data_IF_067346657813
#
_entry.id   IF_067346657813
#
_cell.length_a   1.000
_cell.length_b   1.000
_cell.length_c   1.000
_cell.angle_alpha   90.00
_cell.angle_beta   90.00
_cell.angle_gamma   90.00
#
_symmetry.space_group_name_H-M   'P 1'
#
loop_
_entity.id
_entity.type
_entity.pdbx_description
1 polymer ?
#
# COMPACT_ATOMS: atom_id res chain seq x y z
N UNK A 1 -12.22 45.91 -22.55
CA UNK A 1 -12.01 46.02 -21.60
C UNK A 1 -12.89 45.51 -20.71
N UNK A 2 -12.94 44.64 -19.55
CA UNK A 2 -12.37 43.42 -19.43
C UNK A 2 -12.80 42.58 -18.49
N UNK A 3 -12.29 41.53 -18.74
CA UNK A 3 -13.17 40.15 -18.51
C UNK A 3 -13.22 39.96 -17.03
N UNK A 4 -14.59 39.42 -16.69
CA UNK A 4 -14.84 38.91 -15.58
C UNK A 4 -14.07 37.37 -15.10
N UNK A 5 -13.21 37.01 -14.37
CA UNK A 5 -12.82 36.34 -14.45
C UNK A 5 -13.36 35.24 -13.02
N UNK A 6 -14.27 34.70 -13.07
CA UNK A 6 -14.79 33.79 -12.23
C UNK A 6 -13.44 33.13 -10.95
N UNK A 7 -13.83 33.15 -10.01
CA UNK A 7 -12.85 32.65 -8.77
C UNK A 7 -13.30 30.93 -8.38
N UNK A 8 -13.13 30.25 -9.11
CA UNK A 8 -13.18 28.75 -9.18
C UNK A 8 -12.64 27.88 -7.85
N UNK A 9 -13.14 27.74 -6.59
CA UNK A 9 -12.04 26.80 -5.20
C UNK A 9 -11.02 26.20 -5.85
N UNK A 10 -9.54 26.28 -5.34
CA UNK A 10 -9.15 25.17 -5.91
C UNK A 10 -9.42 23.54 -5.05
N UNK A 11 -9.54 22.51 -6.04
CA UNK A 11 -10.01 21.36 -5.70
C UNK A 11 -8.29 20.72 -5.84
N UNK A 12 -8.08 20.07 -4.52
CA UNK A 12 -6.69 19.15 -4.57
C UNK A 12 -6.89 18.24 -5.99
N UNK A 13 -5.85 18.71 -6.50
CA UNK A 13 -5.77 18.22 -8.36
C UNK A 13 -4.63 17.09 -7.55
N UNK A 14 -5.26 15.79 -8.42
CA UNK A 14 -4.62 14.17 -8.60
C UNK A 14 -3.36 14.94 -8.77
N UNK A 15 -2.18 14.29 -7.89
CA UNK A 15 -0.80 14.62 -8.34
C UNK A 15 -0.96 14.00 -9.63
N UNK A 16 -0.91 14.75 -10.94
CA UNK A 16 -0.59 13.76 -12.17
C UNK A 16 0.60 12.90 -12.21
N UNK A 17 0.61 11.59 -12.26
CA UNK A 17 1.95 10.73 -12.26
C UNK A 17 2.64 11.19 -13.23
N UNK A 18 3.94 11.90 -13.18
CA UNK A 18 5.20 11.87 -13.84
C UNK A 18 6.01 11.04 -14.45
N UNK A 19 5.23 10.64 -15.71
CA UNK A 19 5.86 8.95 -16.62
C UNK A 19 7.21 8.79 -16.38
N UNK A 20 8.30 10.54 -16.12
CA UNK A 20 9.49 10.50 -16.55
C UNK A 20 10.34 10.35 -15.50
N UNK A 21 9.63 9.82 -13.72
CA UNK A 21 10.51 9.57 -13.02
C UNK A 21 11.23 7.70 -13.18
N UNK A 22 11.99 7.78 -13.10
CA UNK A 22 12.65 6.00 -13.12
C UNK A 22 12.07 5.45 -11.81
N UNK A 23 11.89 5.99 -10.90
CA UNK A 23 11.41 5.17 -9.31
C UNK A 23 9.91 5.28 -9.51
N UNK A 24 8.98 5.72 -10.69
CA UNK A 24 7.45 5.57 -10.73
C UNK A 24 7.06 4.11 -10.93
N UNK A 25 5.93 3.48 -9.79
CA UNK A 25 5.72 2.07 -9.88
C UNK A 25 7.04 1.38 -9.22
N UNK A 26 8.14 1.82 -8.93
CA UNK A 26 8.86 1.18 -8.25
C UNK A 26 8.68 1.17 -6.20
N UNK A 27 8.08 2.30 -5.64
CA UNK A 27 8.00 1.68 -4.23
C UNK A 27 6.15 2.49 -4.18
N UNK A 28 5.89 1.97 -3.16
CA UNK A 28 4.44 2.86 -2.54
C UNK A 28 4.31 2.55 -1.20
N UNK A 29 3.22 3.21 -0.04
CA UNK A 29 2.80 3.54 1.05
C UNK A 29 3.60 2.50 1.89
N UNK A 30 3.45 1.72 1.49
CA UNK A 30 3.11 0.07 2.44
C UNK A 30 4.46 -0.86 1.51
N UNK A 31 5.22 -0.66 0.73
CA UNK A 31 6.06 -1.49 0.10
C UNK A 31 6.68 -0.66 -1.29
N UNK A 32 8.05 -1.60 -1.35
CA UNK A 32 9.19 -0.57 -2.20
C UNK A 32 9.30 -2.57 -3.29
N UNK A 33 9.96 -2.14 -4.61
CA UNK A 33 10.82 -2.83 -4.82
C UNK A 33 11.83 -3.23 -4.27
N UNK A 34 12.03 -4.80 -4.64
CA UNK A 34 12.79 -5.84 -4.22
C UNK A 34 14.35 -5.59 -5.66
N UNK A 35 13.96 -5.11 -6.89
CA UNK A 35 14.92 -5.10 -7.53
C UNK A 35 14.65 -3.85 -8.53
N UNK A 36 15.75 -3.61 -9.40
CA UNK A 36 15.53 -2.32 -10.34
C UNK A 36 14.57 -2.60 -11.52
N UNK A 37 13.25 -3.26 -11.27
CA UNK A 37 12.16 -3.67 -11.90
C UNK A 37 11.07 -3.03 -11.33
N UNK A 38 10.19 -2.52 -11.94
CA UNK A 38 8.44 -2.54 -11.18
C UNK A 38 8.11 -3.73 -11.13
N UNK A 39 7.19 -3.85 -10.32
CA UNK A 39 6.47 -5.25 -10.13
C UNK A 39 5.08 -5.01 -11.62
N UNK A 40 4.54 -6.16 -12.12
CA UNK A 40 4.39 -6.00 -13.11
C UNK A 40 2.98 -6.87 -12.77
N UNK A 41 2.83 -7.87 -11.82
CA UNK A 41 1.72 -8.26 -10.89
C UNK A 41 0.89 -7.85 -9.98
N UNK A 42 -0.01 -7.53 -9.84
CA UNK A 42 -0.51 -6.95 -8.57
C UNK A 42 -2.18 -7.08 -8.37
N UNK A 43 -2.41 -7.35 -6.88
CA UNK A 43 -3.46 -7.42 -6.44
C UNK A 43 -4.76 -6.42 -7.05
N UNK A 44 -5.75 -7.01 -7.98
CA UNK A 44 -6.73 -5.90 -8.30
C UNK A 44 -7.15 -5.27 -7.31
N UNK A 45 -7.34 -5.57 -6.08
CA UNK A 45 -8.07 -4.98 -4.84
C UNK A 45 -7.27 -4.03 -4.39
N UNK A 46 -7.46 -2.90 -3.79
CA UNK A 46 -6.56 -1.98 -3.30
C UNK A 46 -7.37 -2.47 -1.71
N UNK A 47 -6.32 -2.44 -1.08
CA UNK A 47 -6.48 -3.25 0.52
C UNK A 47 -5.87 -2.79 1.76
N UNK A 48 -6.47 -2.75 2.66
CA UNK A 48 -6.23 -1.62 4.06
C UNK A 48 -5.70 -3.13 5.21
N UNK A 49 -4.60 -2.66 5.82
CA UNK A 49 -4.25 -4.08 6.64
C UNK A 49 -4.55 -3.55 7.99
N UNK A 50 -6.00 -2.64 8.52
CA UNK A 50 -6.10 -2.33 9.28
C UNK A 50 -7.59 -1.18 9.58
N UNK A 51 -8.10 -1.01 10.16
CA UNK A 51 -8.95 0.12 10.35
C UNK A 51 -8.65 1.68 10.98
N UNK A 52 -7.47 1.56 11.34
CA UNK A 52 -6.85 2.80 11.52
C UNK A 52 -7.00 4.24 10.21
N UNK A 53 -7.34 4.99 10.54
CA UNK A 53 -8.14 6.15 9.50
C UNK A 53 -6.35 6.89 8.68
N UNK A 54 -5.16 6.52 9.62
CA UNK A 54 -4.32 7.20 8.98
C UNK A 54 -3.49 6.26 8.09
N UNK A 55 -4.19 4.79 7.79
CA UNK A 55 -3.38 4.18 6.85
C UNK A 55 -4.46 3.93 5.76
N UNK A 56 -4.17 3.65 4.64
CA UNK A 56 -4.62 3.78 3.41
C UNK A 56 -5.00 2.49 2.66
N UNK A 57 -5.74 2.27 2.05
CA UNK A 57 -5.82 1.47 1.09
C UNK A 57 -4.93 1.13 0.16
N UNK A 58 -4.17 0.31 -0.45
CA UNK A 58 -2.94 0.02 -1.57
C UNK A 58 -2.57 -0.86 -2.23
N UNK A 59 -2.53 -0.38 -3.55
CA UNK A 59 -2.38 -1.45 -4.52
C UNK A 59 -1.08 -2.25 -3.85
N UNK A 60 -1.45 -4.00 -4.01
CA UNK A 60 0.04 -4.88 -3.14
C UNK A 60 0.48 -5.62 -4.36
N UNK A 61 1.49 -5.74 -4.69
CA UNK A 61 2.41 -6.15 -5.56
C UNK A 61 2.74 -7.87 -5.41
N UNK A 62 2.27 -8.57 -6.24
CA UNK A 62 2.52 -10.02 -5.80
C UNK A 62 3.86 -10.46 -6.09
N UNK A 63 4.61 -9.66 -6.58
CA UNK A 63 6.34 -10.12 -7.20
C UNK A 63 6.89 -9.31 -6.65
N UNK A 64 8.34 -9.13 -6.57
CA UNK A 64 9.27 -8.21 -6.77
C UNK A 64 9.35 -6.96 -5.87
N UNK A 65 8.12 -7.36 -5.10
CA UNK A 65 8.60 -6.43 -3.94
C UNK A 65 8.95 -6.68 -2.29
N UNK A 66 9.48 -5.68 -1.63
CA UNK A 66 9.38 -5.81 -0.02
C UNK A 66 8.62 -5.25 0.50
N UNK A 67 7.50 -5.87 1.31
CA UNK A 67 6.33 -4.98 1.83
C UNK A 67 6.81 -4.97 3.53
N UNK A 68 6.48 -3.51 3.63
CA UNK A 68 6.39 -3.11 5.27
C UNK A 68 4.88 -3.06 5.87
N UNK A 69 4.86 -4.13 7.03
CA UNK A 69 3.53 -4.05 7.49
C UNK A 69 3.58 -3.34 8.71
N UNK A 70 2.55 -2.43 8.62
CA UNK A 70 2.48 -1.64 9.92
C UNK A 70 2.09 -2.14 11.24
N UNK A 71 2.49 -1.66 12.76
CA UNK A 71 2.44 -2.26 13.88
C UNK A 71 0.92 -2.31 14.06
N UNK A 72 -0.23 -1.96 13.63
CA UNK A 72 -2.09 -1.90 13.71
C UNK A 72 -2.11 -3.67 12.87
N UNK A 73 -1.11 -3.50 11.78
CA UNK A 73 -1.76 -4.46 10.94
C UNK A 73 -2.52 -5.40 11.77
N UNK A 74 -4.12 -6.17 10.92
CA UNK A 74 -4.15 -7.22 11.45
C UNK A 74 -4.74 -7.75 10.05
N UNK A 75 -5.07 -7.62 9.14
CA UNK A 75 -5.54 -7.92 7.78
C UNK A 75 -4.21 -8.62 6.98
N UNK A 76 -4.50 -9.59 6.01
CA UNK A 76 -3.56 -10.11 5.01
C UNK A 76 -3.79 -9.59 3.65
N UNK A 77 -3.30 -8.83 3.08
CA UNK A 77 -3.48 -8.13 1.63
C UNK A 77 -3.60 -9.53 0.91
N UNK A 78 -3.05 -10.53 1.15
CA UNK A 78 -3.07 -11.29 -0.28
C UNK A 78 -4.30 -12.31 -0.09
N UNK A 79 -4.87 -12.77 0.96
CA UNK A 79 -5.64 -13.37 1.34
C UNK A 79 -6.69 -13.03 2.20
N UNK A 80 -7.80 -13.81 2.82
CA UNK A 80 -9.42 -13.56 3.29
C UNK A 80 -8.78 -13.88 5.21
N UNK A 81 -7.95 -14.99 5.35
CA UNK A 81 -7.74 -15.59 6.55
C UNK A 81 -7.42 -14.93 7.78
N UNK A 82 -7.08 -13.18 7.51
CA UNK A 82 -7.04 -12.33 8.11
C UNK A 82 -7.76 -11.51 8.72
N UNK A 83 -9.24 -11.85 7.51
CA UNK A 83 -10.07 -10.18 7.59
C UNK A 83 -11.52 -10.73 8.27
N UNK A 84 -11.24 -11.33 9.75
CA UNK A 84 -11.39 -11.75 11.00
C UNK A 84 -12.37 -9.92 11.49
N UNK A 85 -13.59 -9.46 11.04
CA UNK A 85 -13.92 -8.43 11.60
C UNK A 85 -14.50 -8.26 12.95
N UNK A 86 -14.33 -9.48 13.24
CA UNK A 86 -14.16 -9.60 14.61
C UNK A 86 -13.07 -9.05 16.25
N UNK A 87 -12.00 -9.25 15.53
CA UNK A 87 -10.85 -9.33 15.65
C UNK A 87 -10.05 -7.96 15.39
N UNK A 88 -10.17 -7.02 15.65
CA UNK A 88 -9.28 -5.74 15.67
C UNK A 88 -7.84 -5.43 16.39
N UNK A 89 -7.72 -6.65 17.06
CA UNK A 89 -6.34 -6.62 17.96
C UNK A 89 -4.81 -6.83 16.91
N UNK A 90 -4.12 -5.91 16.99
CA UNK A 90 -3.04 -6.19 16.60
C UNK A 90 -2.05 -7.65 16.38
N UNK A 91 -2.22 -7.78 14.95
CA UNK A 91 -1.81 -9.56 15.17
C UNK A 91 -0.53 -9.20 13.94
N UNK A 92 0.57 -8.13 13.86
CA UNK A 92 1.41 -7.94 13.45
C UNK A 92 2.70 -8.78 12.86
N UNK A 93 2.68 -9.58 14.78
CA UNK A 93 3.65 -10.80 14.26
C UNK A 93 3.14 -11.87 13.86
N UNK A 94 1.67 -12.42 13.64
CA UNK A 94 1.56 -13.14 12.72
C UNK A 94 0.79 -13.26 11.78
N UNK A 95 0.94 -12.34 11.13
CA UNK A 95 0.40 -11.45 10.19
C UNK A 95 1.72 -11.61 9.30
N UNK A 96 2.88 -10.81 9.67
CA UNK A 96 4.10 -11.07 9.23
C UNK A 96 5.04 -12.64 9.04
N UNK A 97 4.47 -13.23 10.42
CA UNK A 97 4.87 -15.15 9.58
C UNK A 97 4.29 -15.91 9.02
N UNK A 98 2.42 -15.31 8.90
CA UNK A 98 1.73 -15.62 7.51
C UNK A 98 1.98 -15.30 6.30
N UNK A 99 2.23 -14.37 6.07
CA UNK A 99 2.74 -13.50 4.42
C UNK A 99 4.50 -14.10 4.10
N UNK A 100 5.13 -13.92 4.95
CA UNK A 100 6.77 -15.23 5.24
C UNK A 100 6.37 -16.47 4.32
N UNK A 101 5.64 -16.89 5.06
CA UNK A 101 5.07 -18.61 5.25
C UNK A 101 4.64 -18.87 3.74
N UNK A 102 3.06 -17.98 3.24
CA UNK A 102 2.14 -18.92 2.68
C UNK A 102 2.17 -17.83 1.30
N UNK A 103 2.87 -16.46 1.34
CA UNK A 103 2.43 -15.51 0.04
C UNK A 103 4.36 -15.32 -0.79
N UNK A 104 5.20 -15.79 0.03
CA UNK A 104 6.22 -16.10 -0.49
C UNK A 104 6.60 -14.54 -0.96
N UNK A 105 6.70 -13.42 -0.41
CA UNK A 105 6.83 -12.03 -0.22
C UNK A 105 7.72 -11.66 0.80
N UNK A 106 8.89 -10.69 0.42
CA UNK A 106 10.14 -10.43 1.35
C UNK A 106 9.58 -9.35 2.51
N UNK A 107 9.20 -9.06 3.72
CA UNK A 107 8.87 -8.58 4.57
C UNK A 107 10.40 -7.58 4.77
N UNK A 108 9.97 -5.96 5.01
CA UNK A 108 10.63 -5.55 5.72
C UNK A 108 10.34 -4.90 7.01
N UNK A 109 11.45 -5.60 8.11
CA UNK A 109 11.62 -5.23 9.56
C UNK A 109 11.69 -4.12 9.49
N UNK A 110 11.08 -2.61 10.19
CA UNK A 110 11.37 -1.49 10.57
C UNK A 110 11.40 -1.61 12.18
N UNK A 111 12.83 -2.03 12.80
CA UNK A 111 12.95 -1.89 14.33
C UNK A 111 12.77 -0.46 14.00
N UNK A 112 11.81 0.01 14.80
CA UNK A 112 12.01 1.48 15.08
C UNK A 112 12.47 1.11 17.05
#
# INVERSE_FOLDING_TARGET
>A
MTNETSTTPSEPQPTEADPANPYYGMHGHYWKSSRDVPPTRWLQENKKLCACDNHQATQWPMEHAVITIPPCAYKCPYCPKFDDLDNTASQVVKLRAHIKRDHLVRLSVICG
#
